data_IF_698948357414
#
_entry.id   IF_698948357414
#
_cell.length_a   1.000
_cell.length_b   1.000
_cell.length_c   1.000
_cell.angle_alpha   90.00
_cell.angle_beta   90.00
_cell.angle_gamma   90.00
#
_symmetry.space_group_name_H-M   'P 1'
#
loop_
_entity.id
_entity.type
_entity.pdbx_description
1 polymer ?
#
# COMPACT_ATOMS: atom_id res chain seq x y z
N UNK A 1 -14.74 1.44 -8.90
CA UNK A 1 -15.03 0.39 -9.51
C UNK A 1 -14.15 -0.28 -8.17
N UNK A 2 -12.31 0.00 -8.59
CA UNK A 2 -11.03 -0.61 -7.61
C UNK A 2 -11.36 -0.29 -6.00
N UNK A 3 -11.76 0.43 -5.72
CA UNK A 3 -11.78 1.02 -4.13
C UNK A 3 -13.06 -0.22 -3.71
N UNK A 4 -13.97 -0.88 -4.43
CA UNK A 4 -15.18 -1.74 -3.91
C UNK A 4 -14.24 -3.42 -3.98
N UNK A 5 -13.45 -3.64 -4.60
CA UNK A 5 -12.99 -4.61 -4.84
C UNK A 5 -12.01 -5.65 -4.06
N UNK A 6 -11.86 -3.95 -2.57
CA UNK A 6 -10.56 -4.70 -1.49
C UNK A 6 -11.72 -5.52 -0.35
N UNK A 7 -13.14 -5.99 -0.59
CA UNK A 7 -13.66 -7.05 0.31
C UNK A 7 -13.90 -7.96 -0.75
N UNK A 8 -13.35 -9.47 0.01
CA UNK A 8 -13.05 -10.34 -0.59
C UNK A 8 -14.48 -11.28 -0.41
N UNK A 9 -14.90 -11.84 -1.84
CA UNK A 9 -16.03 -12.68 -2.08
C UNK A 9 -17.01 -11.86 -2.69
N UNK A 10 -16.67 -10.35 -3.29
CA UNK A 10 -17.49 -9.82 -4.12
C UNK A 10 -17.15 -9.98 -5.85
N UNK A 11 -18.90 -10.61 -6.16
CA UNK A 11 -18.32 -10.59 -7.72
C UNK A 11 -18.73 -8.97 -8.15
N UNK A 12 -17.45 -8.44 -9.15
CA UNK A 12 -17.63 -6.88 -9.61
C UNK A 12 -17.60 -7.17 -10.86
N UNK A 13 -18.54 -6.49 -11.18
CA UNK A 13 -19.56 -6.28 -12.62
C UNK A 13 -19.12 -4.99 -13.14
N UNK A 14 -18.42 -4.68 -13.76
CA UNK A 14 -18.27 -3.40 -14.79
C UNK A 14 -18.90 -3.55 -15.78
N UNK A 15 -19.56 -2.10 -16.10
CA UNK A 15 -20.72 -1.42 -16.79
C UNK A 15 -20.82 -0.10 -17.49
N UNK A 16 -20.68 -0.48 -18.50
CA UNK A 16 -20.48 1.09 -19.63
C UNK A 16 -21.19 1.82 -19.76
N UNK A 17 -22.62 1.33 -19.31
CA UNK A 17 -23.61 1.88 -19.81
C UNK A 17 -24.52 1.55 -18.19
N UNK A 18 -25.84 2.30 -18.41
CA UNK A 18 -27.07 2.12 -17.73
C UNK A 18 -27.99 1.13 -18.15
N UNK A 19 -27.94 0.82 -19.28
CA UNK A 19 -28.88 -0.14 -20.18
C UNK A 19 -28.08 -1.71 -19.76
N UNK A 20 -26.65 -1.78 -19.78
CA UNK A 20 -25.96 -2.54 -19.24
C UNK A 20 -26.32 -3.30 -18.08
N UNK A 21 -26.77 -2.68 -17.20
CA UNK A 21 -27.20 -2.77 -15.85
C UNK A 21 -28.45 -3.74 -15.74
N UNK A 22 -29.93 -3.06 -16.39
CA UNK A 22 -30.85 -3.36 -16.98
C UNK A 22 -30.90 -5.12 -18.02
N UNK A 23 -29.72 -5.21 -18.62
CA UNK A 23 -29.55 -6.67 -19.59
C UNK A 23 -29.51 -7.00 -18.36
N UNK A 24 -28.71 -7.40 -17.52
CA UNK A 24 -27.66 -7.80 -16.45
C UNK A 24 -28.69 -8.06 -15.43
N UNK A 25 -29.41 -7.28 -14.80
CA UNK A 25 -30.49 -7.88 -13.80
C UNK A 25 -31.67 -8.24 -14.72
N UNK A 26 -32.13 -8.22 -15.64
CA UNK A 26 -33.05 -8.27 -16.19
C UNK A 26 -33.21 -10.27 -17.00
N UNK A 27 -31.47 -10.49 -16.94
CA UNK A 27 -30.84 -11.65 -17.74
C UNK A 27 -31.39 -12.09 -19.28
N UNK A 28 -31.46 -10.87 -20.00
CA UNK A 28 -31.13 -10.59 -20.89
C UNK A 28 -29.85 -10.99 -21.59
N UNK A 29 -28.58 -10.84 -20.93
CA UNK A 29 -27.64 -10.63 -21.37
C UNK A 29 -26.57 -10.76 -19.92
N UNK A 30 -25.54 -12.24 -20.35
CA UNK A 30 -24.71 -12.63 -19.56
C UNK A 30 -23.48 -11.63 -19.30
N UNK A 31 -23.15 -11.18 -18.59
CA UNK A 31 -21.75 -10.47 -18.28
C UNK A 31 -20.59 -11.26 -17.19
N UNK A 32 -19.62 -11.45 -18.17
CA UNK A 32 -18.74 -11.95 -17.40
C UNK A 32 -17.88 -11.11 -15.84
N UNK A 33 -17.93 -11.72 -14.89
CA UNK A 33 -17.04 -11.55 -13.29
C UNK A 33 -16.05 -10.48 -13.99
N UNK A 34 -15.94 -9.16 -13.48
CA UNK A 34 -14.50 -8.75 -13.41
C UNK A 34 -14.06 -9.38 -12.59
N UNK A 35 -12.56 -10.64 -12.30
CA UNK A 35 -11.67 -10.73 -11.38
C UNK A 35 -10.81 -10.04 -11.18
N UNK A 36 -11.01 -9.46 -10.15
CA UNK A 36 -9.87 -8.21 -9.83
C UNK A 36 -8.79 -9.17 -8.59
N UNK A 37 -7.87 -9.50 -8.80
CA UNK A 37 -6.89 -9.94 -7.80
C UNK A 37 -6.17 -8.43 -6.99
N UNK A 38 -7.41 -8.33 -5.74
CA UNK A 38 -7.00 -6.86 -5.23
C UNK A 38 -5.90 -7.11 -4.56
N UNK A 39 -5.58 -8.81 -4.01
CA UNK A 39 -4.19 -8.65 -3.30
C UNK A 39 -3.23 -8.33 -4.17
N UNK A 40 -3.07 -9.06 -4.88
CA UNK A 40 -2.01 -8.75 -6.09
C UNK A 40 -1.36 -7.42 -5.93
N UNK A 41 -3.05 -6.41 -6.61
CA UNK A 41 -2.53 -4.75 -7.15
C UNK A 41 -1.94 -4.15 -5.61
N UNK A 42 -2.36 -4.75 -4.59
CA UNK A 42 -2.41 -3.93 -2.75
C UNK A 42 -1.27 -4.33 -2.92
N UNK A 43 -0.29 -5.94 -2.72
CA UNK A 43 1.31 -5.72 -2.45
C UNK A 43 1.79 -5.46 -3.75
N UNK A 44 1.56 -4.97 -5.09
CA UNK A 44 2.60 -4.06 -6.31
C UNK A 44 2.70 -2.88 -5.80
N UNK A 45 1.35 -2.57 -5.31
CA UNK A 45 1.75 -1.47 -4.56
C UNK A 45 2.40 -0.80 -3.29
N UNK A 46 2.18 -1.59 -2.74
CA UNK A 46 2.59 -1.48 -1.33
C UNK A 46 4.15 -1.29 -1.07
N UNK A 47 5.41 -1.49 -2.03
CA UNK A 47 6.76 -0.96 -2.21
C UNK A 47 6.95 0.40 -3.33
N UNK A 48 5.77 1.34 -3.92
CA UNK A 48 6.08 2.48 -4.14
C UNK A 48 6.19 3.50 -3.19
N UNK A 49 7.34 3.64 -2.81
CA UNK A 49 7.49 4.62 -2.01
C UNK A 49 8.32 5.88 -3.23
N UNK A 50 8.11 7.14 -3.01
CA UNK A 50 8.52 8.32 -3.41
C UNK A 50 10.11 8.44 -2.79
N UNK A 51 10.24 8.08 -1.91
CA UNK A 51 11.39 8.29 -1.28
C UNK A 51 11.93 7.11 -1.20
N UNK A 52 12.85 6.93 -1.31
CA UNK A 52 14.25 5.49 -0.87
C UNK A 52 14.99 5.83 0.01
N UNK A 53 15.22 4.63 1.26
CA UNK A 53 16.28 4.65 2.12
C UNK A 53 17.35 4.74 1.65
N UNK A 54 17.83 3.97 0.60
CA UNK A 54 18.81 3.81 -0.13
C UNK A 54 19.54 5.30 -0.65
N UNK A 55 18.81 5.95 -0.74
CA UNK A 55 19.33 7.44 -0.99
C UNK A 55 20.00 7.83 0.06
N UNK A 56 19.95 7.34 1.62
CA UNK A 56 20.49 8.36 2.55
C UNK A 56 21.86 7.90 2.39
N UNK A 57 22.87 8.86 2.23
CA UNK A 57 24.42 9.12 2.67
C UNK A 57 24.54 9.33 3.89
N UNK A 58 25.62 8.37 4.32
CA UNK A 58 26.23 8.48 5.69
C UNK A 58 25.54 8.28 6.93
N UNK A 59 25.71 8.55 8.28
CA UNK A 59 24.92 8.32 9.28
C UNK A 59 24.64 6.83 9.69
N UNK A 60 25.96 6.52 9.20
CA UNK A 60 25.53 4.78 9.33
C UNK A 60 25.34 3.84 10.77
N UNK A 61 25.19 5.35 12.28
CA UNK A 61 24.54 4.72 13.14
C UNK A 61 22.92 5.15 13.00
N UNK A 62 22.72 6.29 12.80
CA UNK A 62 21.34 5.99 12.47
C UNK A 62 20.25 5.20 11.26
N UNK A 63 21.21 4.83 10.40
CA UNK A 63 20.72 3.83 9.74
C UNK A 63 20.69 2.09 9.95
N UNK A 64 21.85 1.92 10.84
CA UNK A 64 21.39 0.88 11.47
C UNK A 64 20.25 0.49 12.58
N UNK A 65 20.11 1.94 13.39
CA UNK A 65 18.99 2.14 14.41
C UNK A 65 17.61 1.89 13.77
N UNK A 66 17.52 2.02 12.50
CA UNK A 66 16.40 2.35 11.80
C UNK A 66 15.90 1.15 11.49
N UNK A 67 17.35 0.28 10.68
CA UNK A 67 16.80 -1.09 10.12
C UNK A 67 17.00 -1.68 10.95
N UNK A 68 17.51 -1.64 12.05
CA UNK A 68 16.98 -2.71 13.32
C UNK A 68 15.38 -2.14 13.97
N UNK A 69 15.16 -1.32 13.81
CA UNK A 69 13.60 -0.88 14.57
C UNK A 69 12.48 -1.00 13.82
N UNK A 70 12.93 -1.13 12.43
CA UNK A 70 11.71 -1.62 11.46
C UNK A 70 12.12 -3.16 11.08
N UNK A 71 12.81 -3.62 11.11
CA UNK A 71 12.81 -5.11 11.38
C UNK A 71 12.30 -5.71 12.80
N UNK A 72 12.15 -4.92 13.53
CA UNK A 72 11.68 -5.25 14.99
C UNK A 72 10.23 -4.75 15.13
N UNK A 73 9.46 -4.19 14.36
CA UNK A 73 8.62 -3.39 14.14
C UNK A 73 8.80 -2.50 15.89
N UNK A 74 9.51 -2.03 15.59
CA UNK A 74 9.82 -0.43 17.31
C UNK A 74 9.45 0.90 17.12
N UNK A 75 9.00 1.30 18.09
CA UNK A 75 8.94 2.87 17.63
C UNK A 75 10.05 3.13 17.90
N UNK A 76 10.56 4.72 17.02
CA UNK A 76 11.45 5.13 16.60
C UNK A 76 11.26 6.65 17.59
N UNK A 77 12.47 7.55 17.96
CA UNK A 77 12.05 9.38 18.50
C UNK A 77 13.60 9.25 17.67
N UNK A 78 13.53 10.77 17.22
CA UNK A 78 14.64 10.92 15.99
C UNK A 78 15.34 12.48 16.82
N UNK A 79 16.58 12.43 17.70
CA UNK A 79 16.80 13.55 18.85
C UNK A 79 17.81 13.78 17.86
N UNK A 80 18.03 15.93 17.73
CA UNK A 80 18.96 16.05 17.21
C UNK A 80 18.91 17.88 16.61
N UNK A 81 19.80 18.55 16.60
CA UNK A 81 19.90 19.59 16.02
C UNK A 81 19.08 20.57 15.01
N UNK A 82 18.57 21.20 14.40
CA UNK A 82 17.73 21.54 13.24
C UNK A 82 19.35 21.27 12.13
N UNK A 83 18.42 21.09 11.09
CA UNK A 83 18.80 20.61 10.00
C UNK A 83 20.02 19.72 10.05
N UNK A 84 19.56 18.41 11.04
CA UNK A 84 20.40 17.08 11.20
C UNK A 84 20.05 15.99 9.91
N UNK A 85 18.93 16.01 8.94
CA UNK A 85 18.23 15.40 8.29
C UNK A 85 17.04 14.29 8.69
N UNK A 86 16.59 14.37 10.32
CA UNK A 86 15.76 14.04 10.95
C UNK A 86 14.19 13.56 10.31
N UNK A 87 13.73 14.84 9.83
CA UNK A 87 12.68 14.67 8.84
C UNK A 87 12.75 13.90 7.06
N UNK A 88 14.11 14.17 6.91
CA UNK A 88 14.66 13.79 6.06
C UNK A 88 14.86 11.95 5.87
N UNK A 89 15.40 11.24 7.32
CA UNK A 89 15.30 10.12 7.44
C UNK A 89 14.11 9.42 8.18
N UNK A 90 13.28 9.72 8.51
CA UNK A 90 11.45 9.59 9.12
C UNK A 90 10.70 9.37 7.46
N UNK A 91 10.39 10.38 6.74
CA UNK A 91 9.87 10.18 5.33
C UNK A 91 10.66 9.04 4.44
N UNK A 92 11.80 8.26 4.79
CA UNK A 92 12.42 7.43 4.37
C UNK A 92 12.47 6.03 4.65
N UNK A 93 12.00 5.90 6.43
CA UNK A 93 11.29 4.50 6.94
C UNK A 93 10.69 3.88 6.49
N UNK A 94 9.36 4.08 5.97
CA UNK A 94 8.39 3.45 5.09
C UNK A 94 9.04 2.31 3.85
N UNK A 95 10.07 3.03 3.63
CA UNK A 95 10.43 2.00 2.05
C UNK A 95 11.41 0.90 3.08
N UNK A 96 11.99 0.88 4.09
CA UNK A 96 11.73 -0.49 4.81
C UNK A 96 11.40 -0.83 5.21
N UNK A 97 10.24 -0.61 5.70
CA UNK A 97 9.22 -1.42 6.77
C UNK A 97 9.20 -2.83 6.29
N UNK A 98 8.71 -4.08 7.45
CA UNK A 98 7.81 -5.14 6.13
C UNK A 98 7.09 -5.01 5.71
N UNK A 99 6.59 -5.12 4.56
CA UNK A 99 4.73 -4.99 3.78
C UNK A 99 3.31 -5.01 5.17
N UNK A 100 2.97 -4.24 4.79
CA UNK A 100 1.72 -4.47 5.95
C UNK A 100 0.44 -5.52 5.34
N UNK A 101 0.09 -6.64 6.39
CA UNK A 101 -1.05 -6.92 5.97
C UNK A 101 -2.32 -6.40 5.63
N UNK A 102 -2.91 -7.14 4.71
CA UNK A 102 -4.46 -6.22 4.24
C UNK A 102 -5.03 -5.96 5.55
N UNK A 103 -5.24 -6.79 6.65
CA UNK A 103 -5.60 -6.54 8.26
C UNK A 103 -5.20 -5.23 8.42
N UNK A 104 -4.11 -4.63 8.49
CA UNK A 104 -3.00 -4.04 9.13
C UNK A 104 -3.35 -2.78 8.21
N UNK A 105 -4.03 -2.57 6.91
CA UNK A 105 -4.05 -1.76 5.62
C UNK A 105 -5.41 -0.85 6.49
N UNK A 106 -6.05 -1.70 6.74
CA UNK A 106 -8.00 -1.42 6.72
C UNK A 106 -8.00 -0.95 8.62
N UNK A 107 -7.20 -0.98 8.74
CA UNK A 107 -7.00 -0.44 10.78
C UNK A 107 -6.93 1.18 10.53
#
# INVERSE_FOLDING_TARGET
MREAAVVNNLEVYGMDSMMDVIQFLTGQKAFEATTIDTRKEFYEHQYLYDLDFADVRGQENVKRALEVAAAGSHNIILIGPPGSGKSMMAKRLPSILPPLTLAESLE
#
